data_IF_143770799895
#
_entry.id   IF_143770799895
#
_cell.length_a   1.000
_cell.length_b   1.000
_cell.length_c   1.000
_cell.angle_alpha   90.00
_cell.angle_beta   90.00
_cell.angle_gamma   90.00
#
_symmetry.space_group_name_H-M   'P 1'
#
loop_
_entity.id
_entity.type
_entity.pdbx_description
1 polymer ?
#
# COMPACT_ATOMS: atom_id res chain seq x y z
N UNK A 1 27.17 -4.72 31.61
CA UNK A 1 25.33 -5.02 31.20
C UNK A 1 24.83 -3.25 30.30
N UNK A 2 25.39 -2.38 30.09
CA UNK A 2 24.79 -1.06 29.45
C UNK A 2 25.39 -0.83 28.18
N UNK A 3 25.42 -1.45 27.16
CA UNK A 3 25.71 -0.98 26.11
C UNK A 3 25.45 -1.55 24.58
N UNK A 4 24.17 -2.14 24.78
CA UNK A 4 23.47 -2.86 23.72
C UNK A 4 22.14 -2.06 23.13
N UNK A 5 21.77 -1.06 23.49
CA UNK A 5 20.46 -0.31 22.86
C UNK A 5 20.39 0.92 22.33
N UNK A 6 21.69 1.18 20.92
CA UNK A 6 21.61 2.27 20.58
C UNK A 6 22.47 1.58 18.59
N UNK A 7 21.78 0.85 18.33
CA UNK A 7 22.53 0.50 17.20
C UNK A 7 21.29 -0.07 16.22
N UNK A 8 20.51 0.40 16.12
CA UNK A 8 19.26 -0.03 14.42
C UNK A 8 18.49 0.51 13.31
N UNK A 9 18.85 1.98 14.17
CA UNK A 9 18.34 2.94 13.08
C UNK A 9 19.13 3.69 12.68
N UNK A 10 20.20 3.49 12.11
CA UNK A 10 21.20 4.05 10.89
C UNK A 10 21.52 2.93 9.36
N UNK A 11 20.37 1.87 9.12
CA UNK A 11 20.08 1.64 7.73
C UNK A 11 20.54 3.04 6.73
N UNK A 12 21.36 3.46 6.20
CA UNK A 12 21.89 4.12 5.31
C UNK A 12 21.09 4.98 4.49
N UNK A 13 20.48 5.70 4.13
CA UNK A 13 19.55 6.41 3.55
C UNK A 13 20.27 6.31 1.73
N UNK A 14 19.81 6.10 0.95
CA UNK A 14 20.25 5.26 -0.23
C UNK A 14 19.52 6.46 -1.08
N UNK A 15 20.25 7.43 -2.17
CA UNK A 15 19.79 8.02 -2.59
C UNK A 15 19.78 7.11 -4.71
N UNK A 16 18.83 7.23 -5.20
CA UNK A 16 18.82 6.60 -6.54
C UNK A 16 18.28 7.28 -6.97
N UNK A 17 18.76 7.50 -8.32
CA UNK A 17 18.59 8.11 -9.50
C UNK A 17 17.32 7.34 -10.77
N UNK A 18 15.89 8.08 -10.66
CA UNK A 18 15.24 7.49 -11.27
C UNK A 18 14.61 8.36 -12.34
N UNK A 19 13.91 7.55 -12.88
CA UNK A 19 13.46 8.10 -14.16
C UNK A 19 11.60 8.30 -14.32
N UNK A 20 10.96 9.14 -14.47
CA UNK A 20 9.22 8.85 -14.16
C UNK A 20 8.71 9.71 -14.93
N UNK A 21 7.72 9.51 -16.14
CA UNK A 21 7.52 10.07 -17.06
C UNK A 21 8.43 10.65 -18.06
N UNK A 22 9.70 10.23 -18.47
CA UNK A 22 10.91 11.39 -19.24
C UNK A 22 11.58 12.17 -17.99
N UNK A 23 10.99 12.21 -16.64
CA UNK A 23 11.52 13.04 -15.69
C UNK A 23 12.42 12.11 -14.94
N UNK A 24 13.63 13.22 -14.86
CA UNK A 24 14.97 12.53 -14.23
C UNK A 24 14.89 12.59 -12.59
N UNK A 25 14.84 11.90 -11.67
CA UNK A 25 14.98 12.45 -10.19
C UNK A 25 15.26 11.96 -9.31
N UNK A 26 15.71 12.57 -8.15
CA UNK A 26 16.55 11.57 -6.82
C UNK A 26 16.00 11.32 -5.71
N UNK A 27 16.13 10.39 -5.98
CA UNK A 27 14.83 9.68 -4.84
C UNK A 27 15.72 8.88 -3.15
N UNK A 28 15.59 9.44 -2.64
CA UNK A 28 16.13 9.12 -1.03
C UNK A 28 15.45 8.56 -0.32
N UNK A 29 15.21 6.43 -0.25
CA UNK A 29 15.14 5.92 0.90
C UNK A 29 15.94 4.95 1.07
N UNK A 30 15.05 4.07 2.20
CA UNK A 30 15.92 2.82 3.11
C UNK A 30 15.60 1.78 2.20
N UNK A 31 14.70 1.64 1.42
CA UNK A 31 14.13 0.75 0.75
C UNK A 31 15.17 -0.21 -0.17
N UNK A 32 14.94 -1.30 -0.21
CA UNK A 32 16.23 -1.89 -1.52
C UNK A 32 15.90 -1.57 -2.93
N UNK A 33 17.27 -2.20 -3.91
CA UNK A 33 16.51 -1.67 -4.82
C UNK A 33 15.78 -1.87 -5.69
N UNK A 34 15.13 -3.24 -5.46
CA UNK A 34 14.32 -4.23 -6.28
C UNK A 34 13.09 -3.36 -5.99
N UNK A 35 12.43 -3.38 -4.61
CA UNK A 35 11.53 -2.43 -4.16
C UNK A 35 11.56 -0.88 -4.78
N UNK A 36 12.68 -0.41 -4.88
CA UNK A 36 12.77 1.02 -5.89
C UNK A 36 12.35 0.88 -7.17
N UNK A 37 13.17 -0.19 -7.51
CA UNK A 37 12.72 -0.04 -9.40
C UNK A 37 11.00 -0.69 -9.84
N UNK A 38 10.69 -1.18 -8.72
CA UNK A 38 9.28 -1.63 -8.69
C UNK A 38 8.04 -0.42 -8.31
N UNK A 39 8.44 0.35 -7.66
CA UNK A 39 7.87 1.58 -7.32
C UNK A 39 7.60 2.46 -8.66
N UNK A 40 8.73 2.59 -8.85
CA UNK A 40 9.34 3.71 -9.88
C UNK A 40 8.25 2.99 -11.20
N UNK A 41 8.75 1.83 -11.51
CA UNK A 41 7.73 1.42 -12.81
C UNK A 41 6.41 1.56 -12.52
N UNK A 42 5.26 1.36 -11.72
CA UNK A 42 4.45 1.16 -11.03
C UNK A 42 4.13 2.92 -11.40
N UNK A 43 4.53 4.21 -10.99
CA UNK A 43 4.50 5.24 -11.14
C UNK A 43 4.49 5.47 -12.47
N UNK A 44 5.35 5.55 -13.49
CA UNK A 44 5.72 5.55 -14.51
C UNK A 44 4.55 4.87 -15.26
N UNK A 45 3.96 4.11 -15.04
CA UNK A 45 2.68 3.24 -16.16
C UNK A 45 1.88 3.90 -15.84
N UNK A 46 1.72 4.64 -14.76
CA UNK A 46 0.03 4.96 -14.30
C UNK A 46 0.68 6.75 -14.70
N UNK A 47 1.47 7.23 -14.89
CA UNK A 47 1.89 8.46 -15.51
C UNK A 47 1.49 8.14 -16.90
N UNK A 48 1.91 7.43 -17.86
CA UNK A 48 1.76 6.93 -19.13
C UNK A 48 0.64 6.83 -19.66
N UNK A 49 0.08 6.01 -18.95
CA UNK A 49 -1.44 5.88 -19.25
C UNK A 49 -2.17 7.13 -18.94
N UNK A 50 -1.77 8.16 -17.81
CA UNK A 50 -2.94 9.61 -18.01
C UNK A 50 -2.52 10.34 -19.11
N UNK A 51 -1.37 10.24 -19.40
CA UNK A 51 -0.67 11.21 -20.28
C UNK A 51 -0.98 10.30 -21.97
N UNK A 52 -1.42 9.14 -22.00
CA UNK A 52 -1.91 8.58 -23.07
C UNK A 52 -3.66 8.86 -23.51
N UNK A 53 -4.36 8.82 -21.99
CA UNK A 53 -5.75 8.91 -22.00
C UNK A 53 -6.35 10.14 -22.15
N UNK A 54 -5.35 11.70 -22.54
CA UNK A 54 -5.73 12.72 -23.21
C UNK A 54 -4.88 13.46 -24.11
N UNK A 55 -5.06 13.91 -24.81
CA UNK A 55 -3.95 14.36 -26.51
C UNK A 55 -3.87 15.86 -26.11
N UNK A 56 -3.90 16.55 -24.63
CA UNK A 56 -3.22 17.95 -24.33
C UNK A 56 -3.00 18.03 -23.27
N UNK A 57 -2.52 16.99 -22.06
CA UNK A 57 -2.27 16.72 -21.03
C UNK A 57 -0.27 17.18 -20.98
N UNK A 58 -0.08 17.89 -20.71
CA UNK A 58 1.51 17.85 -20.15
C UNK A 58 1.72 16.84 -18.65
N UNK A 59 3.31 16.75 -18.58
CA UNK A 59 3.41 16.05 -17.57
C UNK A 59 3.53 15.82 -16.20
N UNK A 60 2.98 17.56 -15.64
CA UNK A 60 2.67 17.76 -14.38
C UNK A 60 1.08 17.36 -14.04
N UNK A 61 -0.26 17.91 -15.11
CA UNK A 61 -1.21 17.23 -15.42
C UNK A 61 -1.59 15.91 -15.10
N UNK A 62 -0.43 14.76 -15.86
CA UNK A 62 -0.79 13.80 -16.01
C UNK A 62 -0.46 13.03 -14.80
N UNK A 63 1.19 13.11 -14.25
CA UNK A 63 0.92 12.87 -12.61
C UNK A 63 0.22 13.39 -11.89
N UNK A 64 -0.88 14.44 -12.06
CA UNK A 64 -1.72 14.81 -10.98
C UNK A 64 -2.90 13.74 -10.73
N UNK A 65 -3.25 13.36 -11.94
CA UNK A 65 -4.05 12.11 -12.76
C UNK A 65 -3.75 10.99 -12.40
N UNK A 66 -2.30 10.42 -12.53
CA UNK A 66 -1.84 9.50 -12.12
C UNK A 66 -2.13 9.17 -10.44
N UNK A 67 -1.29 10.04 -9.30
CA UNK A 67 -1.48 10.43 -8.15
C UNK A 67 -3.02 10.07 -7.24
N UNK A 68 -4.00 10.76 -8.35
CA UNK A 68 -5.48 10.46 -8.36
C UNK A 68 -5.84 9.01 -8.40
N UNK A 69 -5.57 8.76 -9.04
CA UNK A 69 -5.63 7.41 -9.79
C UNK A 69 -4.80 6.13 -8.93
N UNK A 70 -4.15 6.14 -8.51
CA UNK A 70 -3.73 5.45 -7.24
C UNK A 70 -3.79 5.70 -5.63
N UNK A 71 -4.43 7.12 -5.73
CA UNK A 71 -5.35 7.34 -4.30
C UNK A 71 -6.66 6.58 -3.76
N UNK A 72 -7.25 6.63 -5.35
CA UNK A 72 -8.66 5.88 -5.28
C UNK A 72 -8.43 4.62 -5.45
N UNK A 73 -7.54 3.83 -5.80
CA UNK A 73 -7.72 2.29 -5.95
C UNK A 73 -6.84 2.34 -4.15
N UNK A 74 -6.18 3.31 -3.23
CA UNK A 74 -5.39 2.77 -2.50
C UNK A 74 -6.86 2.46 -1.33
N UNK A 75 -8.03 3.77 -1.58
CA UNK A 75 -9.10 4.17 -0.56
C UNK A 75 -9.93 2.92 -0.94
N UNK A 76 -10.30 2.41 -2.23
CA UNK A 76 -10.51 0.89 -2.21
C UNK A 76 -10.47 -0.04 -1.39
N UNK A 77 -9.29 -0.26 -2.26
CA UNK A 77 -8.49 -1.13 -0.91
C UNK A 77 -9.02 -1.43 0.69
N UNK A 78 -8.29 -0.19 1.05
CA UNK A 78 -8.92 0.08 2.63
C UNK A 78 -10.19 -0.30 2.91
N UNK A 79 -11.31 0.25 1.71
CA UNK A 79 -12.51 -0.14 2.30
C UNK A 79 -12.76 -1.53 1.77
N UNK A 80 -12.42 -2.19 1.28
CA UNK A 80 -12.84 -3.77 1.12
C UNK A 80 -11.76 -4.46 2.09
N UNK A 81 -10.94 -4.09 2.41
CA UNK A 81 -10.41 -4.65 3.40
C UNK A 81 -11.27 -4.59 4.92
N UNK A 82 -11.57 -3.25 5.27
CA UNK A 82 -12.64 -3.26 6.37
C UNK A 82 -13.53 -3.83 6.63
N UNK A 83 -14.53 -3.73 5.21
CA UNK A 83 -15.68 -4.91 5.03
C UNK A 83 -15.75 -6.16 5.07
N UNK A 84 -14.69 -6.54 4.58
CA UNK A 84 -13.91 -7.96 4.97
C UNK A 84 -13.66 -8.54 6.34
N UNK A 85 -13.06 -7.70 7.10
CA UNK A 85 -12.48 -7.73 8.61
C UNK A 85 -13.52 -7.63 9.33
N UNK A 86 -14.69 -6.66 8.65
CA UNK A 86 -16.08 -6.69 9.37
C UNK A 86 -16.94 -7.93 9.40
N UNK A 87 -16.76 -8.32 7.97
CA UNK A 87 -17.73 -9.69 7.65
C UNK A 87 -17.30 -10.71 8.85
N UNK A 88 -15.84 -10.79 8.89
CA UNK A 88 -15.13 -12.12 9.22
C UNK A 88 -15.03 -11.79 10.99
N UNK A 89 -15.23 -11.02 11.52
CA UNK A 89 -16.02 -10.29 12.85
C UNK A 89 -17.42 -11.27 13.41
N UNK A 90 -18.06 -10.71 12.16
CA UNK A 90 -19.21 -11.02 12.50
C UNK A 90 -19.25 -12.62 12.28
N UNK A 91 -18.91 -13.07 11.64
CA UNK A 91 -18.63 -14.46 11.65
C UNK A 91 -18.48 -15.22 12.67
N UNK A 92 -17.26 -14.96 12.96
CA UNK A 92 -16.63 -15.39 14.54
C UNK A 92 -17.61 -15.48 15.47
N UNK A 93 -17.74 -13.77 15.48
CA UNK A 93 -18.75 -14.12 16.88
C UNK A 93 -20.28 -15.20 16.87
N UNK A 94 -21.00 -15.20 15.57
CA UNK A 94 -21.83 -16.14 15.41
C UNK A 94 -21.35 -17.42 15.80
N UNK A 95 -20.53 -17.55 15.13
CA UNK A 95 -19.29 -19.37 15.29
C UNK A 95 -19.81 -19.37 17.18
N UNK A 96 -18.95 -18.44 17.64
CA UNK A 96 -18.57 -18.70 18.93
C UNK A 96 -20.07 -18.72 19.84
N UNK A 97 -21.36 -18.01 19.46
CA UNK A 97 -22.20 -18.15 19.86
C UNK A 97 -22.84 -19.32 19.78
N UNK A 98 -22.75 -19.85 18.54
CA UNK A 98 -23.65 -21.39 18.03
C UNK A 98 -22.45 -22.38 19.21
N UNK A 99 -20.87 -22.65 19.48
CA UNK A 99 -20.23 -23.46 19.93
C UNK A 99 -21.29 -22.96 21.18
N UNK A 100 -20.88 -22.00 22.07
CA UNK A 100 -21.46 -21.63 23.27
C UNK A 100 -22.87 -22.27 23.91
N UNK A 101 -23.89 -21.85 22.91
CA UNK A 101 -24.98 -22.90 23.15
C UNK A 101 -25.05 -24.46 22.79
N UNK A 102 -24.16 -24.99 21.89
CA UNK A 102 -24.23 -25.85 21.45
C UNK A 102 -23.72 -27.11 23.25
N UNK A 103 -22.62 -26.11 23.26
CA UNK A 103 -22.41 -27.05 25.19
C UNK A 103 -22.82 -27.14 25.98
N UNK A 104 -23.79 -25.76 25.94
CA UNK A 104 -24.59 -25.82 27.38
C UNK A 104 -25.50 -26.88 27.18
N UNK A 105 -26.15 -27.62 26.12
CA UNK A 105 -27.44 -28.46 25.60
C UNK A 105 -27.31 -29.44 26.32
N UNK A 106 -25.56 -29.91 26.70
CA UNK A 106 -25.34 -31.41 27.17
C UNK A 106 -25.66 -31.71 28.39
N UNK A 107 -26.18 -30.93 29.50
CA UNK A 107 -26.12 -31.42 30.85
C UNK A 107 -27.37 -31.27 31.64
N UNK A 108 -28.30 -31.73 30.69
CA UNK A 108 -30.33 -31.96 31.15
C UNK A 108 -30.32 -33.10 31.17
#
# INVERSE_FOLDING_TARGET
MSTEVLKESEEANKNFNVEIAGISLKLRTNHPKEVVDELVRFVDGRCRRAMNASRKTNVETAAVLAALSIAEDLFSLKQETKQSLDRLSINTGKLLSQLESSGTNKQS
#
